data_IF_743654728536
#
_entry.id   IF_743654728536
#
_cell.length_a   1.000
_cell.length_b   1.000
_cell.length_c   1.000
_cell.angle_alpha   90.00
_cell.angle_beta   90.00
_cell.angle_gamma   90.00
#
_symmetry.space_group_name_H-M   'P 1'
#
loop_
_entity.id
_entity.type
_entity.pdbx_description
1 polymer ?
#
# COMPACT_ATOMS: atom_id res chain seq x y z
N UNK A 1 -18.54 -14.73 -3.84
CA UNK A 1 -16.88 -14.31 -4.39
C UNK A 1 -16.14 -13.47 -3.50
N UNK A 2 -15.06 -13.76 -2.70
CA UNK A 2 -14.34 -12.49 -2.66
C UNK A 2 -14.18 -10.96 -3.02
N UNK A 3 -14.59 -10.31 -2.55
CA UNK A 3 -14.35 -8.73 -3.25
C UNK A 3 -13.19 -8.30 -3.59
N UNK A 4 -12.00 -8.79 -2.24
CA UNK A 4 -10.74 -8.26 -2.25
C UNK A 4 -9.91 -8.87 -3.29
N UNK A 5 -10.17 -9.95 -4.03
CA UNK A 5 -9.37 -11.08 -4.57
C UNK A 5 -8.38 -10.10 -5.31
N UNK A 6 -9.15 -9.82 -6.79
CA UNK A 6 -8.51 -8.85 -7.47
C UNK A 6 -7.87 -7.99 -6.87
N UNK A 7 -8.48 -7.43 -5.94
CA UNK A 7 -7.51 -5.99 -5.56
C UNK A 7 -5.76 -6.78 -4.82
N UNK A 8 -5.71 -7.53 -4.04
CA UNK A 8 -4.68 -8.54 -4.11
C UNK A 8 -3.86 -8.98 -4.68
N UNK A 9 -4.46 -9.52 -5.66
CA UNK A 9 -3.98 -10.24 -6.86
C UNK A 9 -2.93 -8.91 -7.52
N UNK A 10 -3.56 -7.67 -8.18
CA UNK A 10 -2.89 -6.60 -8.59
C UNK A 10 -1.68 -6.08 -7.37
N UNK A 11 -1.92 -6.15 -5.60
CA UNK A 11 -1.43 -5.91 -4.94
C UNK A 11 0.44 -6.64 -5.19
N UNK A 12 -0.24 -7.54 -5.14
CA UNK A 12 1.08 -8.73 -5.36
C UNK A 12 1.69 -8.92 -6.67
N UNK A 13 1.28 -8.20 -7.16
CA UNK A 13 2.13 -8.02 -8.83
C UNK A 13 2.47 -6.30 -8.64
N UNK A 14 2.03 -5.44 -7.97
CA UNK A 14 2.72 -3.82 -7.96
C UNK A 14 4.06 -4.38 -6.76
N UNK A 15 3.99 -5.19 -5.76
CA UNK A 15 4.92 -5.77 -4.50
C UNK A 15 5.96 -6.28 -5.32
N UNK A 16 6.30 -6.76 -6.07
CA UNK A 16 7.08 -7.68 -7.12
C UNK A 16 7.66 -6.87 -7.65
N UNK A 17 7.10 -5.87 -8.46
CA UNK A 17 7.42 -4.83 -9.02
C UNK A 17 8.56 -4.09 -8.49
N UNK A 18 7.86 -3.49 -7.33
CA UNK A 18 8.66 -3.01 -6.54
C UNK A 18 10.00 -3.42 -5.77
N UNK A 19 10.15 -4.47 -5.30
CA UNK A 19 11.25 -5.82 -4.83
C UNK A 19 12.15 -5.89 -5.59
N UNK A 20 11.81 -5.87 -7.10
CA UNK A 20 12.96 -5.84 -8.22
C UNK A 20 13.81 -4.33 -8.71
N UNK A 21 12.98 -3.59 -8.13
CA UNK A 21 13.39 -1.71 -8.14
C UNK A 21 14.25 -1.69 -7.05
N UNK A 22 14.33 -2.63 -5.98
CA UNK A 22 15.10 -2.02 -4.56
C UNK A 22 16.12 -2.92 -4.86
N UNK A 23 16.03 -4.47 -5.66
CA UNK A 23 17.13 -5.10 -5.86
C UNK A 23 18.11 -4.50 -6.81
N UNK A 24 17.73 -4.12 -7.56
CA UNK A 24 18.57 -2.85 -8.51
C UNK A 24 19.45 -2.01 -7.83
N UNK A 25 18.75 -1.25 -6.92
CA UNK A 25 19.03 -0.14 -6.70
C UNK A 25 20.17 -0.32 -5.45
N UNK A 26 20.36 -1.56 -4.61
CA UNK A 26 21.05 -2.14 -3.44
C UNK A 26 22.26 -2.29 -4.44
N UNK A 27 22.34 -2.40 -5.74
CA UNK A 27 23.55 -2.76 -6.20
C UNK A 27 24.52 -1.55 -6.23
N UNK A 28 23.89 -0.21 -5.94
CA UNK A 28 24.54 0.92 -6.64
C UNK A 28 24.61 1.81 -4.99
N UNK A 29 24.16 0.94 -4.24
CA UNK A 29 24.90 1.46 -2.45
C UNK A 29 25.89 0.99 -1.65
N UNK A 30 26.94 2.00 -1.66
CA UNK A 30 27.97 1.91 -0.68
C UNK A 30 27.80 0.85 0.77
N UNK A 31 29.01 -0.09 0.98
CA UNK A 31 29.18 -1.07 2.14
C UNK A 31 28.52 -1.00 3.21
N UNK A 32 29.05 0.72 3.18
CA UNK A 32 29.03 1.16 5.00
C UNK A 32 27.61 1.24 5.37
N UNK A 33 27.51 1.43 6.70
CA UNK A 33 26.19 1.62 7.18
C UNK A 33 26.08 2.71 8.13
N UNK A 34 25.19 3.62 7.85
CA UNK A 34 25.18 4.90 8.71
C UNK A 34 24.60 4.94 10.11
N UNK A 35 25.10 5.28 10.45
CA UNK A 35 24.46 5.56 12.37
C UNK A 35 24.10 7.12 12.42
N UNK A 36 22.54 7.35 12.78
CA UNK A 36 22.74 9.28 12.66
C UNK A 36 22.41 9.38 14.37
N UNK A 37 23.21 9.83 15.07
CA UNK A 37 23.09 10.44 16.64
C UNK A 37 22.73 11.08 16.75
N UNK A 38 21.62 11.42 17.56
CA UNK A 38 21.21 13.03 18.55
C UNK A 38 21.73 13.21 19.29
N UNK A 39 22.70 14.79 19.52
CA UNK A 39 23.38 15.23 20.44
C UNK A 39 23.05 16.33 20.78
N UNK A 40 21.72 16.39 21.67
CA UNK A 40 21.27 17.97 21.98
C UNK A 40 20.24 18.47 20.99
N UNK A 41 20.61 19.40 20.02
CA UNK A 41 19.82 20.12 19.31
C UNK A 41 20.96 19.33 17.96
N UNK A 42 21.93 18.65 17.76
CA UNK A 42 22.60 18.79 16.36
C UNK A 42 22.57 16.90 16.50
N UNK A 43 22.88 16.81 15.45
CA UNK A 43 22.73 14.78 14.46
C UNK A 43 24.09 15.14 13.87
N UNK A 44 24.67 13.85 14.44
CA UNK A 44 25.97 13.36 14.23
C UNK A 44 25.60 11.98 13.67
N UNK A 45 26.66 12.30 12.12
CA UNK A 45 26.59 10.69 11.23
C UNK A 45 27.42 10.18 11.81
N UNK A 46 27.71 8.61 11.64
CA UNK A 46 28.71 7.63 11.81
C UNK A 46 28.62 6.67 10.82
N UNK A 47 29.92 6.11 9.87
CA UNK A 47 29.93 5.39 9.60
C UNK A 47 30.06 3.53 10.24
N UNK A 48 29.51 2.78 9.82
CA UNK A 48 29.80 1.51 10.47
C UNK A 48 30.37 0.53 9.32
N UNK A 49 31.04 0.16 9.41
CA UNK A 49 32.24 -0.85 8.77
C UNK A 49 32.20 -2.25 9.90
N UNK A 50 33.01 -3.24 8.83
CA UNK A 50 33.51 -4.39 9.63
C UNK A 50 34.66 -4.02 10.41
N UNK A 51 35.09 -2.96 10.18
CA UNK A 51 36.69 -2.45 11.01
C UNK A 51 36.16 -1.67 12.26
N UNK A 52 35.03 -1.00 12.35
CA UNK A 52 34.67 -0.55 13.32
C UNK A 52 33.47 0.70 12.84
N UNK A 53 33.01 1.76 13.66
CA UNK A 53 32.54 3.11 13.38
C UNK A 53 33.62 4.04 13.59
N UNK A 54 33.72 5.02 12.64
CA UNK A 54 33.80 6.36 12.20
C UNK A 54 32.94 7.27 12.39
N UNK A 55 33.31 8.58 12.62
CA UNK A 55 32.89 9.48 12.48
C UNK A 55 32.97 10.21 10.54
N UNK A 56 31.32 10.90 10.57
CA UNK A 56 31.13 11.15 9.29
C UNK A 56 30.76 12.56 8.90
N UNK A 57 32.29 13.67 8.59
CA UNK A 57 31.62 15.19 8.68
C UNK A 57 30.50 15.23 7.68
N UNK A 58 30.31 16.89 8.41
CA UNK A 58 28.94 17.37 7.31
C UNK A 58 28.79 17.75 6.05
N UNK A 59 30.16 17.77 5.43
CA UNK A 59 30.77 17.97 4.36
C UNK A 59 30.33 16.78 3.50
N UNK A 60 30.43 15.57 4.22
CA UNK A 60 29.74 14.60 3.35
C UNK A 60 28.35 14.00 3.37
N UNK A 61 27.92 15.20 2.84
CA UNK A 61 26.28 14.61 2.72
C UNK A 61 25.94 14.03 2.02
N UNK A 62 26.02 13.65 0.94
CA UNK A 62 25.60 13.13 -0.12
C UNK A 62 25.39 11.92 0.02
N UNK A 63 26.66 11.67 0.49
CA UNK A 63 27.46 10.05 1.07
C UNK A 63 26.01 9.80 3.02
N UNK A 64 26.24 10.48 3.39
CA UNK A 64 25.22 10.29 4.15
C UNK A 64 23.74 9.81 4.08
N UNK A 65 23.28 10.72 2.87
CA UNK A 65 22.32 10.67 2.03
C UNK A 65 22.03 9.26 1.55
N UNK A 66 22.99 8.74 0.72
CA UNK A 66 23.26 7.62 0.08
C UNK A 66 22.73 7.06 0.99
N UNK A 67 23.45 6.00 1.95
CA UNK A 67 23.44 5.39 3.31
C UNK A 67 22.12 5.54 3.69
N UNK A 68 22.00 6.77 3.85
CA UNK A 68 20.30 6.91 4.92
C UNK A 68 19.33 6.28 3.75
N UNK A 69 19.36 6.64 2.41
CA UNK A 69 18.29 6.00 1.37
C UNK A 69 18.29 4.53 1.20
N UNK A 70 19.60 3.81 1.35
CA UNK A 70 20.46 2.00 1.06
C UNK A 70 19.63 1.82 2.91
N UNK A 71 19.65 2.40 3.96
CA UNK A 71 18.46 2.06 5.00
C UNK A 71 17.04 1.85 5.11
N UNK A 72 16.28 3.10 4.45
CA UNK A 72 15.24 3.54 4.27
C UNK A 72 14.89 1.91 3.25
N UNK A 73 15.43 2.15 2.26
CA UNK A 73 14.83 0.48 0.94
C UNK A 73 15.67 -0.97 1.60
N UNK A 74 16.19 -1.31 2.69
CA UNK A 74 16.48 -2.08 3.51
C UNK A 74 15.13 -2.44 4.13
N UNK A 75 14.50 -1.47 4.73
CA UNK A 75 13.40 -1.44 5.80
C UNK A 75 12.08 -1.60 4.56
N UNK A 76 12.06 -0.99 4.09
CA UNK A 76 10.60 -0.82 2.97
C UNK A 76 10.60 -2.37 2.50
N UNK A 77 11.89 -3.46 2.36
CA UNK A 77 12.46 -4.52 1.95
C UNK A 77 11.95 -5.69 2.34
N UNK A 78 11.89 -5.19 3.76
CA UNK A 78 10.93 -6.38 4.57
C UNK A 78 10.01 -5.99 4.76
N UNK A 79 9.44 -4.56 4.91
CA UNK A 79 7.75 -4.42 5.00
C UNK A 79 7.09 -5.32 3.81
N UNK A 80 7.89 -5.15 2.55
CA UNK A 80 6.84 -5.28 0.83
C UNK A 80 7.36 -6.99 1.04
N UNK A 81 8.03 -8.03 1.92
CA UNK A 81 8.10 -8.92 2.11
C UNK A 81 7.49 -9.90 2.61
N UNK A 82 6.88 -9.12 4.20
CA UNK A 82 5.81 -9.67 4.89
C UNK A 82 4.85 -8.95 4.59
N UNK A 83 4.05 -8.26 3.67
CA UNK A 83 3.14 -8.05 3.40
C UNK A 83 2.71 -8.73 2.09
N UNK A 84 3.78 -9.07 1.08
CA UNK A 84 3.68 -10.25 -0.27
C UNK A 84 3.24 -11.42 0.68
N UNK A 85 4.08 -12.27 1.87
CA UNK A 85 3.87 -13.49 2.20
C UNK A 85 2.00 -13.34 2.84
N UNK A 86 1.94 -12.47 3.69
CA UNK A 86 0.18 -11.84 4.10
C UNK A 86 -0.87 -12.30 2.98
N UNK A 87 -0.57 -11.65 1.51
CA UNK A 87 -0.91 -11.60 0.52
C UNK A 87 -1.15 -13.05 -0.22
N UNK A 88 0.38 -13.52 -0.42
CA UNK A 88 -0.09 -15.25 -0.77
C UNK A 88 -0.97 -15.83 0.27
N UNK A 89 -0.88 -15.71 1.64
CA UNK A 89 -1.43 -16.03 2.24
C UNK A 89 -3.09 -16.87 2.45
N UNK A 90 -3.56 -14.77 2.32
CA UNK A 90 -5.09 -14.62 1.79
C UNK A 90 -5.32 -15.46 0.19
N UNK A 91 -4.27 -15.09 -0.86
CA UNK A 91 -4.87 -16.07 -2.16
C UNK A 91 -5.34 -17.48 -2.00
N UNK A 92 -4.02 -18.04 -0.87
CA UNK A 92 -3.67 -19.73 -0.96
C UNK A 92 -5.29 -19.76 -0.44
N UNK A 93 -5.60 -19.26 0.72
CA UNK A 93 -7.18 -19.39 1.85
C UNK A 93 -8.07 -19.46 1.17
N UNK A 94 -8.26 -18.46 -0.12
CA UNK A 94 -9.34 -17.85 -0.38
C UNK A 94 -9.71 -19.14 -1.65
N UNK A 95 -8.62 -19.33 -2.72
CA UNK A 95 -8.73 -20.80 -3.54
C UNK A 95 -9.07 -22.06 -2.93
N UNK A 96 -8.95 -22.20 -1.87
CA UNK A 96 -9.26 -23.67 -1.21
C UNK A 96 -10.28 -23.53 -0.83
N UNK A 97 -11.23 -22.27 -0.46
CA UNK A 97 -12.75 -21.89 0.07
C UNK A 97 -13.67 -21.88 -0.83
N UNK A 98 -14.89 -23.18 -0.63
CA UNK A 98 -15.26 -23.77 -1.40
C UNK A 98 -17.19 -23.38 -0.87
N UNK A 99 -17.21 -22.62 -0.01
CA UNK A 99 -18.44 -22.03 1.02
C UNK A 99 -18.85 -20.83 0.03
N UNK A 100 -19.96 -20.60 -0.30
CA UNK A 100 -20.25 -18.89 -1.05
C UNK A 100 -21.50 -19.02 -0.25
N UNK A 101 -21.85 -17.71 0.51
CA UNK A 101 -23.01 -17.24 1.22
C UNK A 101 -23.87 -16.94 0.25
N UNK A 102 -23.48 -16.91 -1.50
CA UNK A 102 -24.18 -16.54 -1.88
C UNK A 102 -25.28 -17.70 -2.68
N UNK A 103 -24.39 -18.70 -2.85
CA UNK A 103 -25.09 -19.67 -3.32
C UNK A 103 -26.04 -20.18 -2.51
N UNK A 104 -26.42 -20.22 -1.35
CA UNK A 104 -27.68 -20.67 -0.46
C UNK A 104 -28.78 -19.74 -1.15
N UNK A 105 -28.56 -18.12 -1.94
CA UNK A 105 -29.87 -17.28 -2.34
C UNK A 105 -30.04 -17.92 -3.72
N UNK A 106 -29.28 -18.74 -3.87
CA UNK A 106 -29.57 -19.68 -5.42
C UNK A 106 -30.56 -20.84 -5.23
N UNK A 107 -30.55 -21.48 -4.02
CA UNK A 107 -31.70 -22.03 -3.54
C UNK A 107 -33.17 -21.73 -3.07
N UNK A 108 -33.95 -21.79 -3.72
CA UNK A 108 -35.46 -21.43 -3.93
C UNK A 108 -36.23 -21.48 -2.50
N UNK A 109 -36.11 -22.62 -1.38
CA UNK A 109 -36.43 -22.79 -0.27
C UNK A 109 -35.77 -22.16 0.59
N UNK A 110 -34.66 -21.24 0.81
CA UNK A 110 -33.81 -20.30 1.62
C UNK A 110 -34.38 -19.26 1.23
N UNK A 111 -34.02 -18.70 -0.41
CA UNK A 111 -34.54 -17.38 -0.69
C UNK A 111 -35.64 -16.88 -0.34
N UNK A 112 -36.45 -18.02 -0.42
CA UNK A 112 -38.15 -17.71 0.11
C UNK A 112 -37.84 -16.75 1.33
N UNK A 113 -37.55 -17.67 2.07
CA UNK A 113 -37.22 -18.09 3.81
C UNK A 113 -36.66 -16.07 4.27
N UNK A 114 -35.48 -15.69 3.10
CA UNK A 114 -34.39 -14.80 3.64
C UNK A 114 -35.02 -13.76 2.93
N UNK A 115 -35.79 -13.57 2.34
CA UNK A 115 -36.39 -12.71 1.50
C UNK A 115 -35.96 -11.64 1.32
N UNK A 116 -36.10 -10.46 1.38
CA UNK A 116 -35.42 -8.88 1.38
C UNK A 116 -34.55 -8.57 2.50
N UNK A 117 -34.32 -9.82 3.66
CA UNK A 117 -33.53 -9.56 5.08
C UNK A 117 -31.52 -9.62 4.66
N UNK A 118 -31.24 -10.21 3.61
CA UNK A 118 -30.52 -10.16 3.16
C UNK A 118 -30.00 -9.32 1.76
N UNK A 119 -29.79 -8.16 2.08
CA UNK A 119 -28.96 -7.42 0.99
C UNK A 119 -27.36 -7.71 0.52
N UNK A 120 -27.22 -8.85 -0.48
CA UNK A 120 -26.07 -8.38 -1.03
C UNK A 120 -25.25 -7.57 -1.04
N UNK A 121 -23.89 -7.30 -0.95
CA UNK A 121 -22.97 -5.96 -1.22
C UNK A 121 -22.82 -5.64 -2.44
N UNK A 122 -23.12 -6.84 -3.15
CA UNK A 122 -22.96 -7.35 -4.48
C UNK A 122 -24.29 -6.60 -5.18
N UNK A 123 -25.44 -6.60 -4.46
CA UNK A 123 -26.67 -5.75 -4.88
C UNK A 123 -26.88 -4.16 -5.02
N UNK A 124 -26.32 -4.22 -3.39
CA UNK A 124 -26.23 -2.29 -3.26
C UNK A 124 -24.40 -1.81 -4.07
N UNK A 125 -23.84 -2.64 -4.39
CA UNK A 125 -23.07 -2.08 -5.07
C UNK A 125 -23.65 -1.56 -6.68
N UNK A 126 -24.25 -2.85 -7.35
CA UNK A 126 -25.15 -2.90 -8.59
C UNK A 126 -26.16 -1.77 -8.60
N UNK A 127 -26.52 -1.57 -7.79
CA UNK A 127 -28.12 -0.08 -7.32
C UNK A 127 -26.91 0.82 -7.86
N UNK A 128 -25.88 0.89 -6.49
CA UNK A 128 -25.25 2.14 -6.32
C UNK A 128 -24.43 2.30 -7.73
N UNK A 129 -23.85 1.58 -8.18
CA UNK A 129 -23.60 1.78 -9.71
C UNK A 129 -24.64 1.68 -10.67
N UNK A 130 -25.86 1.55 -10.98
CA UNK A 130 -26.84 1.70 -11.83
C UNK A 130 -27.48 2.97 -11.83
N UNK A 131 -27.43 3.79 -10.25
CA UNK A 131 -28.08 5.32 -10.04
C UNK A 131 -27.05 6.17 -11.23
N UNK A 132 -27.48 6.51 -11.91
CA UNK A 132 -26.97 7.92 -13.03
C UNK A 132 -27.06 8.80 -12.03
N UNK A 133 -25.72 8.73 -11.56
CA UNK A 133 -24.91 10.28 -11.53
C UNK A 133 -25.21 11.35 -12.14
N UNK A 134 -25.98 11.91 -12.08
CA UNK A 134 -26.01 13.10 -12.74
C UNK A 134 -25.04 13.93 -12.89
N UNK A 135 -23.99 13.71 -13.84
CA UNK A 135 -23.19 13.99 -13.94
C UNK A 135 -22.85 15.85 -14.43
N UNK A 136 -24.22 16.06 -14.68
CA UNK A 136 -24.59 18.06 -14.74
C UNK A 136 -24.76 18.62 -13.43
N UNK A 137 -24.56 18.29 -12.37
CA UNK A 137 -24.72 19.29 -11.24
C UNK A 137 -23.41 19.46 -10.61
N UNK A 138 -22.27 18.94 -11.14
CA UNK A 138 -21.37 19.24 -10.91
C UNK A 138 -20.91 20.51 -11.95
N UNK A 139 -21.92 21.66 -11.36
CA UNK A 139 -21.39 23.19 -11.90
C UNK A 139 -20.25 23.35 -12.64
N UNK A 140 -19.11 23.72 -13.30
CA UNK A 140 -18.04 24.14 -13.71
C UNK A 140 -17.43 25.51 -12.87
N UNK A 141 -18.69 26.38 -11.68
CA UNK A 141 -18.61 27.41 -10.96
C UNK A 141 -18.55 26.43 -9.77
N UNK A 142 -19.06 25.08 -9.35
CA UNK A 142 -18.78 25.05 -8.12
C UNK A 142 -17.28 24.33 -8.08
N UNK A 143 -16.78 24.16 -8.99
CA UNK A 143 -15.12 23.52 -8.88
C UNK A 143 -14.21 24.72 -8.92
N UNK A 144 -14.76 25.94 -9.48
CA UNK A 144 -13.59 27.49 -9.31
C UNK A 144 -14.12 27.88 -7.63
N UNK A 145 -15.18 27.84 -7.56
CA UNK A 145 -15.45 28.57 -6.24
C UNK A 145 -14.59 27.67 -4.81
N UNK A 146 -14.40 26.19 -4.93
CA UNK A 146 -13.51 25.79 -4.61
C UNK A 146 -11.69 25.89 -4.64
N UNK A 147 -11.69 26.17 -5.43
CA UNK A 147 -10.19 26.13 -5.80
C UNK A 147 -9.55 27.81 -5.55
N UNK A 148 -10.87 28.50 -5.04
CA UNK A 148 -10.63 30.26 -5.39
C UNK A 148 -10.31 29.93 -3.68
N UNK A 149 -11.88 28.99 -2.58
CA UNK A 149 -11.24 29.09 -1.37
C UNK A 149 -10.13 28.38 -0.42
N UNK A 150 -9.72 27.41 -1.37
CA UNK A 150 -8.47 26.62 -1.32
C UNK A 150 -7.26 27.37 -1.53
N UNK A 151 -7.14 28.40 -1.90
CA UNK A 151 -5.95 29.81 -2.25
C UNK A 151 -6.37 30.74 -0.91
N UNK A 152 -7.45 30.92 0.07
CA UNK A 152 -7.39 31.59 0.83
C UNK A 152 -7.28 31.20 2.46
N UNK A 153 -6.96 29.85 2.44
CA UNK A 153 -6.87 28.99 3.85
C UNK A 153 -5.21 29.04 3.93
#
# INVERSE_FOLDING_TARGET
MFNNYEQIKRRIDSIQEELKHIEKLKKEFPKENLICAKNNQYYKWYLRTEAGTSYLPKQNKDMAQKLALKKYYQLRENELKVELEACRAYMKKVKFYNENADDLLGHEEYSKLLGQSVYSVKQELQEWMAEEYDRCRIHPENLIVKATLGKYV
#
